data_IF_171717518754
#
_entry.id   IF_171717518754
#
_cell.length_a   1.000
_cell.length_b   1.000
_cell.length_c   1.000
_cell.angle_alpha   90.00
_cell.angle_beta   90.00
_cell.angle_gamma   90.00
#
_symmetry.space_group_name_H-M   'P 1'
#
loop_
_entity.id
_entity.type
_entity.pdbx_description
1 polymer ?
#
# COMPACT_ATOMS: atom_id res chain seq x y z
N UNK A 1 21.67 -26.55 8.25
CA UNK A 1 21.21 -25.37 8.19
C UNK A 1 21.61 -24.71 9.50
N UNK A 2 22.68 -23.50 9.13
CA UNK A 2 23.37 -22.80 10.35
C UNK A 2 22.35 -22.16 11.09
N UNK A 3 22.26 -22.04 12.27
CA UNK A 3 21.06 -21.78 13.06
C UNK A 3 20.94 -19.84 12.98
N UNK A 4 22.10 -19.49 12.30
CA UNK A 4 21.90 -18.08 11.84
C UNK A 4 21.15 -17.39 10.82
N UNK A 5 21.55 -18.45 9.65
CA UNK A 5 20.61 -18.35 8.62
C UNK A 5 18.84 -18.02 8.84
N UNK A 6 18.68 -19.34 9.90
CA UNK A 6 17.14 -19.45 9.58
C UNK A 6 16.95 -17.98 10.74
N UNK A 7 17.55 -17.54 11.61
CA UNK A 7 16.88 -16.23 12.24
C UNK A 7 17.24 -15.08 11.21
N UNK A 8 18.03 -14.59 10.44
CA UNK A 8 18.00 -13.84 9.45
C UNK A 8 17.05 -13.58 8.45
N UNK A 9 16.43 -14.80 7.83
CA UNK A 9 15.37 -15.07 6.65
C UNK A 9 14.02 -15.39 8.11
N UNK A 10 13.62 -15.66 9.03
CA UNK A 10 12.53 -15.01 9.82
C UNK A 10 12.30 -13.56 9.97
N UNK A 11 13.41 -13.28 10.21
CA UNK A 11 13.87 -11.54 10.51
C UNK A 11 13.37 -10.60 9.38
N UNK A 12 13.79 -11.07 7.74
CA UNK A 12 13.21 -10.84 6.72
C UNK A 12 11.44 -11.08 6.32
N UNK A 13 11.02 -12.13 6.34
CA UNK A 13 10.05 -12.29 6.54
C UNK A 13 8.79 -11.73 7.41
N UNK A 14 9.56 -11.05 8.58
CA UNK A 14 8.51 -10.45 9.72
C UNK A 14 8.68 -8.97 8.94
N UNK A 15 9.52 -8.06 8.47
CA UNK A 15 9.69 -7.32 7.93
C UNK A 15 9.04 -6.98 6.73
N UNK A 16 8.65 -7.96 6.15
CA UNK A 16 7.75 -8.00 4.73
C UNK A 16 6.59 -8.25 5.17
N UNK A 17 6.36 -9.17 6.29
CA UNK A 17 4.66 -8.70 6.11
C UNK A 17 4.38 -7.39 7.05
N UNK A 18 5.21 -6.74 8.02
CA UNK A 18 4.81 -4.94 8.53
C UNK A 18 4.57 -4.58 7.67
N UNK A 19 5.71 -4.44 6.35
CA UNK A 19 5.82 -3.46 5.48
C UNK A 19 4.62 -3.83 4.20
N UNK A 20 3.88 -5.15 4.02
CA UNK A 20 2.45 -5.22 3.74
C UNK A 20 1.54 -4.78 4.03
N UNK A 21 1.54 -4.72 5.54
CA UNK A 21 0.55 -4.35 6.20
C UNK A 21 0.25 -2.73 6.06
N UNK A 22 1.71 -2.53 6.34
CA UNK A 22 1.93 -1.00 5.90
C UNK A 22 1.10 -0.31 4.87
N UNK A 23 2.00 -1.08 3.43
CA UNK A 23 0.88 -0.60 2.10
C UNK A 23 0.13 -0.88 2.21
N UNK A 24 -0.57 -2.13 2.59
CA UNK A 24 -2.55 -2.33 2.74
C UNK A 24 -2.93 -1.36 3.43
N UNK A 25 -2.92 -0.72 4.48
CA UNK A 25 -3.31 0.13 5.29
C UNK A 25 -3.21 1.44 4.06
N UNK A 26 -2.12 2.37 3.83
CA UNK A 26 -1.45 3.29 3.03
C UNK A 26 -3.04 2.67 1.63
N UNK A 27 -2.64 1.77 0.76
CA UNK A 27 -3.64 1.42 -0.28
C UNK A 27 -5.51 1.99 -0.74
N UNK A 28 -5.61 1.71 1.14
CA UNK A 28 -6.79 1.32 1.09
C UNK A 28 -7.12 3.09 1.83
N UNK A 29 -6.56 3.99 2.00
CA UNK A 29 -6.67 5.46 2.48
C UNK A 29 -6.25 6.41 0.90
N UNK A 30 -4.98 6.15 0.56
CA UNK A 30 -4.66 6.57 -0.92
C UNK A 30 -6.02 7.62 -2.09
N UNK A 31 -6.91 6.24 -2.10
CA UNK A 31 -7.76 6.38 -2.96
C UNK A 31 -8.41 8.21 -2.58
N UNK A 32 -9.04 8.05 -1.43
CA UNK A 32 -9.62 8.94 -1.12
C UNK A 32 -8.86 10.33 -0.55
N UNK A 33 -7.63 10.29 -0.74
CA UNK A 33 -6.76 11.33 -0.62
C UNK A 33 -7.08 11.94 -1.99
N UNK A 34 -6.46 11.20 -2.62
CA UNK A 34 -6.06 11.54 -4.10
C UNK A 34 -7.05 12.61 -4.40
N UNK A 35 -8.54 11.50 -4.25
CA UNK A 35 -9.79 12.16 -4.62
C UNK A 35 -10.11 13.73 -3.77
N UNK A 36 -9.92 13.81 -2.80
CA UNK A 36 -9.80 14.90 -2.08
C UNK A 36 -8.51 16.41 -2.33
N UNK A 37 -7.80 15.74 -2.81
CA UNK A 37 -6.69 16.43 -3.33
C UNK A 37 -6.95 17.15 -4.98
N UNK A 38 -7.25 16.40 -5.81
CA UNK A 38 -7.84 16.20 -7.24
C UNK A 38 -9.16 17.47 -7.55
N UNK A 39 -10.17 17.16 -6.58
CA UNK A 39 -11.29 18.51 -6.25
C UNK A 39 -10.94 19.40 -5.75
N UNK A 40 -9.78 19.55 -4.71
CA UNK A 40 -9.07 21.01 -4.50
C UNK A 40 -8.31 21.80 -6.18
N UNK A 41 -7.72 20.95 -6.83
CA UNK A 41 -7.09 20.85 -8.13
C UNK A 41 -8.52 21.90 -9.35
N UNK A 42 -9.51 20.93 -8.70
CA UNK A 42 -10.63 21.45 -10.05
C UNK A 42 -10.57 20.30 -11.47
N UNK A 43 -9.86 19.35 -11.20
CA UNK A 43 -9.62 18.44 -12.00
C UNK A 43 -10.99 17.29 -11.81
N UNK A 44 -11.79 17.17 -12.75
CA UNK A 44 -12.78 15.76 -12.53
C UNK A 44 -12.88 14.66 -12.32
N UNK A 45 -11.84 14.01 -11.47
CA UNK A 45 -11.64 12.65 -11.10
C UNK A 45 -12.54 12.13 -10.37
N UNK A 46 -12.79 11.01 -10.99
CA UNK A 46 -14.00 9.89 -10.50
C UNK A 46 -13.39 9.06 -9.16
N UNK A 47 -13.94 8.85 -7.87
CA UNK A 47 -13.91 7.89 -7.26
C UNK A 47 -13.67 6.68 -7.60
N UNK A 48 -14.21 5.98 -8.75
CA UNK A 48 -14.37 4.68 -9.25
C UNK A 48 -13.13 4.65 -10.25
N UNK A 49 -12.43 5.52 -10.55
CA UNK A 49 -11.61 5.91 -11.56
C UNK A 49 -10.20 5.98 -10.88
N UNK A 50 -10.05 6.27 -9.82
CA UNK A 50 -9.14 5.95 -8.62
C UNK A 50 -8.64 5.13 -8.03
N UNK A 51 -10.09 4.35 -7.34
CA UNK A 51 -9.90 3.07 -6.81
C UNK A 51 -9.49 1.81 -7.48
N UNK A 52 -9.64 2.44 -8.68
CA UNK A 52 -9.30 1.30 -9.75
C UNK A 52 -7.68 0.98 -10.24
N UNK A 53 -7.14 2.13 -10.13
CA UNK A 53 -5.81 2.10 -10.03
C UNK A 53 -4.81 1.51 -9.21
N UNK A 54 -5.75 1.14 -8.09
CA UNK A 54 -5.37 0.20 -6.52
C UNK A 54 -5.62 -1.02 -6.47
N UNK A 55 -6.82 -1.20 -7.30
CA UNK A 55 -7.30 -2.60 -7.49
C UNK A 55 -6.49 -3.72 -7.88
N UNK A 56 -5.95 -3.37 -9.24
CA UNK A 56 -5.44 -3.84 -10.34
C UNK A 56 -3.82 -4.27 -10.48
N UNK A 57 -3.24 -4.26 -8.78
CA UNK A 57 -1.77 -4.53 -8.33
C UNK A 57 -2.01 -5.24 -7.38
#
# INVERSE_FOLDING_TARGET
MTKTFKNNYTKYLQKKTTDKQFFSFFRSIMPEIIVRTTKLEGERVNRKFVSSLFLNN
#
